data_IF_848848078335
#
_entry.id   IF_848848078335
#
_cell.length_a   1.000
_cell.length_b   1.000
_cell.length_c   1.000
_cell.angle_alpha   90.00
_cell.angle_beta   90.00
_cell.angle_gamma   90.00
#
_symmetry.space_group_name_H-M   'P 1'
#
loop_
_entity.id
_entity.type
_entity.pdbx_description
1 polymer ?
#
# COMPACT_ATOMS: atom_id res chain seq x y z
N UNK A 1 14.73 3.22 -10.38
CA UNK A 1 15.09 2.91 -11.59
C UNK A 1 14.03 2.96 -12.82
N UNK A 2 13.56 4.01 -13.80
CA UNK A 2 12.58 4.33 -14.49
C UNK A 2 12.97 2.47 -15.45
N UNK A 3 12.34 2.34 -15.44
CA UNK A 3 12.03 0.85 -15.90
C UNK A 3 11.64 1.14 -17.52
N UNK A 4 12.49 1.10 -18.91
CA UNK A 4 12.31 1.10 -20.12
C UNK A 4 10.81 0.82 -20.02
N UNK A 5 10.53 1.51 -20.62
CA UNK A 5 8.57 1.08 -20.77
C UNK A 5 8.36 -0.63 -22.51
N UNK A 6 8.72 -1.33 -22.00
CA UNK A 6 9.15 -2.28 -23.15
C UNK A 6 7.82 -2.46 -23.24
N UNK A 7 7.15 -2.25 -24.56
CA UNK A 7 5.57 -2.80 -25.13
C UNK A 7 5.98 -4.31 -25.22
N UNK A 8 4.42 -4.99 -24.90
CA UNK A 8 3.98 -6.37 -25.13
C UNK A 8 4.99 -6.75 -26.09
N UNK A 9 4.60 -5.96 -27.17
CA UNK A 9 4.89 -6.45 -28.48
C UNK A 9 6.26 -6.69 -28.85
N UNK A 10 7.17 -6.19 -28.10
CA UNK A 10 8.65 -7.23 -27.92
C UNK A 10 8.47 -8.75 -28.03
N UNK A 11 7.45 -9.03 -27.26
CA UNK A 11 7.16 -10.51 -27.09
C UNK A 11 7.35 -10.95 -28.12
N UNK A 12 6.92 -11.01 -29.66
CA UNK A 12 6.73 -11.25 -30.42
C UNK A 12 7.58 -11.61 -30.99
N UNK A 13 9.48 -11.09 -30.76
CA UNK A 13 10.70 -11.21 -31.38
C UNK A 13 11.15 -12.60 -30.75
N UNK A 14 10.44 -13.13 -29.89
CA UNK A 14 10.75 -14.54 -29.37
C UNK A 14 10.26 -16.24 -29.71
N UNK A 15 10.98 -16.59 -29.69
CA UNK A 15 10.15 -18.36 -30.30
C UNK A 15 9.22 -18.92 -29.80
N UNK A 16 7.72 -18.74 -29.70
CA UNK A 16 7.09 -19.49 -29.25
C UNK A 16 5.51 -18.91 -28.95
N UNK A 17 5.99 -17.06 -28.75
CA UNK A 17 4.44 -16.32 -28.58
C UNK A 17 4.22 -15.10 -29.99
N UNK A 18 2.90 -15.96 -30.55
CA UNK A 18 2.77 -15.56 -31.57
C UNK A 18 1.48 -14.52 -31.08
N UNK A 19 1.06 -13.49 -32.44
CA UNK A 19 0.07 -13.00 -32.16
C UNK A 19 -1.38 -13.15 -31.73
N UNK A 20 -1.71 -14.26 -31.30
CA UNK A 20 -2.96 -14.59 -30.33
C UNK A 20 -2.72 -14.63 -29.01
N UNK A 21 -1.57 -15.47 -28.67
CA UNK A 21 -0.74 -15.12 -27.26
C UNK A 21 -1.20 -13.76 -26.73
N UNK A 22 -0.25 -13.06 -27.60
CA UNK A 22 -0.34 -11.44 -27.68
C UNK A 22 -1.59 -10.93 -27.21
N UNK A 23 -2.60 -10.82 -28.04
CA UNK A 23 -4.27 -10.67 -27.77
C UNK A 23 -4.98 -11.17 -26.84
N UNK A 24 -4.56 -11.87 -26.36
CA UNK A 24 -5.10 -12.81 -24.92
C UNK A 24 -4.64 -11.83 -24.00
N UNK A 25 -3.07 -11.53 -23.63
CA UNK A 25 -2.19 -10.86 -22.92
C UNK A 25 -2.94 -8.97 -22.95
N UNK A 26 -3.25 -8.75 -24.09
CA UNK A 26 -3.65 -7.51 -24.25
C UNK A 26 -5.17 -7.13 -23.66
N UNK A 27 -5.69 -8.89 -24.07
CA UNK A 27 -7.17 -8.42 -23.29
C UNK A 27 -7.23 -8.56 -21.44
N UNK A 28 -6.15 -8.92 -21.07
CA UNK A 28 -6.56 -8.04 -19.57
C UNK A 28 -5.73 -6.91 -19.28
N UNK A 29 -5.66 -5.76 -20.54
CA UNK A 29 -5.17 -4.23 -19.84
C UNK A 29 -3.87 -4.58 -19.74
N UNK A 30 -2.75 -5.57 -20.29
CA UNK A 30 -1.41 -5.68 -20.23
C UNK A 30 -0.70 -4.66 -21.49
N UNK A 31 -0.23 -3.77 -21.06
CA UNK A 31 0.04 -3.18 -22.42
C UNK A 31 1.96 -3.32 -21.97
N UNK A 32 2.61 -3.52 -21.51
CA UNK A 32 3.80 -3.69 -20.51
C UNK A 32 4.65 -5.01 -20.52
N UNK A 33 5.90 -5.29 -20.72
CA UNK A 33 6.46 -6.81 -20.46
C UNK A 33 6.54 -6.27 -18.89
N UNK A 34 6.90 -5.09 -18.59
CA UNK A 34 7.01 -5.44 -17.00
C UNK A 34 5.77 -5.71 -15.78
N UNK A 35 4.74 -5.29 -16.13
CA UNK A 35 3.31 -5.59 -15.92
C UNK A 35 3.10 -7.44 -15.70
N UNK A 36 3.72 -8.53 -16.83
CA UNK A 36 3.56 -9.37 -16.87
C UNK A 36 3.97 -10.06 -15.30
N UNK A 37 5.51 -9.82 -14.69
CA UNK A 37 6.08 -9.84 -13.62
C UNK A 37 5.32 -9.76 -12.39
N UNK A 38 4.06 -9.05 -12.24
CA UNK A 38 3.62 -8.94 -11.87
C UNK A 38 2.70 -10.57 -11.19
N UNK A 39 2.78 -11.40 -12.26
CA UNK A 39 1.44 -12.38 -12.71
C UNK A 39 2.49 -13.44 -11.92
N UNK A 40 2.15 -14.45 -11.27
CA UNK A 40 2.41 -15.75 -11.67
C UNK A 40 2.13 -16.72 -12.75
N UNK A 41 2.77 -17.59 -13.00
CA UNK A 41 1.87 -18.57 -14.46
C UNK A 41 0.89 -18.78 -13.86
N UNK A 42 0.40 -19.62 -13.38
CA UNK A 42 -0.85 -20.45 -12.69
C UNK A 42 -2.25 -19.24 -12.95
N UNK A 43 -2.17 -17.92 -12.41
CA UNK A 43 -2.58 -16.63 -13.39
C UNK A 43 -2.49 -16.58 -14.55
N UNK A 44 -2.01 -16.00 -15.22
CA UNK A 44 -1.71 -16.02 -16.82
C UNK A 44 -2.22 -16.91 -17.02
N UNK A 45 -2.39 -18.70 -17.44
CA UNK A 45 -2.76 -19.74 -17.95
C UNK A 45 -4.43 -19.66 -17.37
N UNK A 46 -4.84 -18.54 -16.15
CA UNK A 46 -6.35 -18.86 -16.20
C UNK A 46 -6.94 -17.95 -16.73
N UNK A 47 -6.20 -16.36 -16.41
CA UNK A 47 -6.93 -15.22 -16.87
C UNK A 47 -6.86 -15.20 -18.52
N UNK A 48 -5.45 -15.87 -19.45
CA UNK A 48 -5.29 -15.57 -20.27
C UNK A 48 -5.80 -16.95 -21.17
N UNK A 49 -6.36 -17.86 -20.32
CA UNK A 49 -6.65 -19.12 -21.38
C UNK A 49 -5.79 -19.62 -22.06
N UNK A 50 -4.35 -19.57 -21.74
CA UNK A 50 -3.35 -20.25 -22.69
C UNK A 50 -2.27 -21.63 -21.77
N UNK A 51 -2.10 -22.52 -22.20
CA UNK A 51 -1.41 -23.60 -20.89
C UNK A 51 -0.76 -23.39 -20.14
N UNK A 52 -0.23 -24.14 -19.29
CA UNK A 52 1.02 -23.69 -17.92
C UNK A 52 1.98 -23.38 -18.66
N UNK A 53 2.68 -24.44 -19.31
CA UNK A 53 4.39 -23.89 -19.70
C UNK A 53 4.68 -23.12 -21.18
N UNK A 54 3.55 -22.68 -21.37
CA UNK A 54 3.73 -20.94 -22.39
C UNK A 54 3.33 -19.84 -21.57
N UNK A 55 2.76 -20.03 -20.05
CA UNK A 55 2.67 -19.29 -18.58
C UNK A 55 4.03 -19.04 -18.22
N UNK A 56 4.66 -20.16 -17.91
CA UNK A 56 5.71 -20.23 -17.27
C UNK A 56 6.84 -19.05 -18.51
N UNK A 57 6.89 -19.73 -19.95
CA UNK A 57 7.82 -19.08 -20.75
C UNK A 57 8.01 -17.57 -20.40
N UNK A 58 6.54 -16.92 -20.92
CA UNK A 58 6.19 -15.89 -20.78
C UNK A 58 6.72 -15.12 -19.50
N UNK A 59 6.17 -14.99 -18.46
CA UNK A 59 7.01 -14.75 -17.30
C UNK A 59 8.43 -15.12 -16.93
N UNK A 60 9.01 -16.47 -17.33
CA UNK A 60 10.18 -16.07 -17.02
C UNK A 60 11.27 -15.08 -18.36
N UNK A 61 10.53 -15.19 -19.36
CA UNK A 61 10.98 -13.94 -20.54
C UNK A 61 10.99 -12.76 -19.69
N UNK A 62 9.54 -12.30 -19.38
CA UNK A 62 9.30 -10.98 -18.75
C UNK A 62 10.50 -10.92 -17.66
N UNK A 63 10.60 -11.66 -16.95
CA UNK A 63 11.45 -10.82 -16.11
C UNK A 63 13.12 -11.10 -16.62
N UNK A 64 12.97 -11.22 -17.39
CA UNK A 64 14.39 -11.59 -18.06
C UNK A 64 15.08 -10.21 -18.56
N UNK A 65 13.69 -9.70 -19.18
CA UNK A 65 13.77 -8.12 -20.31
C UNK A 65 13.92 -7.12 -19.11
N UNK A 66 12.91 -7.49 -17.85
CA UNK A 66 12.85 -6.11 -16.72
C UNK A 66 14.34 -6.48 -16.12
N UNK A 67 14.92 -7.20 -15.97
CA UNK A 67 15.86 -7.32 -15.44
C UNK A 67 15.74 -7.91 -14.23
N UNK A 68 14.47 -8.22 -13.90
CA UNK A 68 14.22 -8.48 -12.14
C UNK A 68 14.44 -10.24 -11.59
N UNK A 69 15.58 -10.58 -11.76
CA UNK A 69 16.03 -12.08 -11.48
C UNK A 69 16.00 -11.49 -9.73
N UNK A 70 15.86 -12.67 -9.04
CA UNK A 70 16.07 -12.77 -7.55
C UNK A 70 17.80 -12.97 -7.60
N UNK A 71 18.80 -12.16 -7.55
CA UNK A 71 19.99 -12.72 -7.12
C UNK A 71 20.48 -12.63 -5.66
N UNK A 72 21.04 -13.60 -5.41
CA UNK A 72 21.88 -14.05 -4.39
C UNK A 72 22.62 -12.72 -4.11
N UNK A 73 22.50 -12.32 -3.06
CA UNK A 73 23.40 -10.81 -2.40
C UNK A 73 23.76 -11.02 -1.42
N UNK A 74 25.20 -11.10 -0.65
CA UNK A 74 25.47 -11.11 0.49
C UNK A 74 24.56 -10.24 1.71
N UNK A 75 24.89 -10.07 3.02
CA UNK A 75 24.02 -9.59 3.79
C UNK A 75 24.45 -8.02 3.69
N UNK A 76 25.92 -7.20 3.31
CA UNK A 76 26.28 -6.25 3.44
C UNK A 76 25.87 -5.72 2.20
N UNK A 77 25.64 -6.59 1.21
CA UNK A 77 25.16 -6.27 -0.21
C UNK A 77 23.80 -5.65 0.05
N UNK A 78 22.89 -6.41 0.75
CA UNK A 78 21.40 -6.40 1.08
C UNK A 78 21.18 -5.27 1.74
N UNK A 79 22.05 -4.81 2.77
CA UNK A 79 21.96 -3.78 3.93
C UNK A 79 22.23 -2.36 2.42
N UNK A 80 22.76 -2.41 2.12
CA UNK A 80 23.41 -1.26 0.90
C UNK A 80 22.40 -0.85 0.44
N UNK A 81 21.53 -2.01 -0.39
CA UNK A 81 20.02 -2.21 -1.33
C UNK A 81 18.91 -1.25 -0.33
N UNK A 82 18.86 -1.92 1.02
CA UNK A 82 17.50 -1.51 2.07
C UNK A 82 18.46 0.20 2.25
N UNK A 83 18.97 0.64 2.40
CA UNK A 83 19.66 1.82 2.75
C UNK A 83 19.09 2.90 1.47
N UNK A 84 19.16 2.38 0.21
CA UNK A 84 19.11 3.29 -1.03
C UNK A 84 17.74 3.30 -1.03
N UNK A 85 17.04 2.99 0.18
CA UNK A 85 14.88 2.79 -0.15
C UNK A 85 14.46 4.41 0.50
N UNK A 86 13.88 4.88 -0.93
CA UNK A 86 13.36 6.21 -0.22
C UNK A 86 12.39 6.29 0.66
N UNK A 87 12.22 7.48 1.58
CA UNK A 87 10.99 7.54 2.69
C UNK A 87 10.95 8.63 2.27
N UNK A 88 9.45 9.17 3.17
CA UNK A 88 9.07 10.64 3.04
C UNK A 88 8.53 10.55 4.41
N UNK A 89 8.34 12.05 4.69
CA UNK A 89 7.88 12.08 6.07
C UNK A 89 6.60 12.30 6.57
N UNK A 90 6.07 12.17 7.51
CA UNK A 90 4.72 11.90 8.27
C UNK A 90 4.76 13.28 8.38
N UNK A 91 5.36 14.40 8.48
CA UNK A 91 5.23 15.54 8.83
C UNK A 91 5.16 16.03 10.10
N UNK A 92 5.00 14.74 11.15
CA UNK A 92 5.25 14.92 12.31
C UNK A 92 6.93 14.08 13.01
N UNK A 93 7.54 15.21 13.42
CA UNK A 93 8.77 14.95 13.81
C UNK A 93 9.14 13.36 14.95
N UNK A 94 8.31 13.69 15.83
CA UNK A 94 8.19 12.20 16.97
C UNK A 94 7.65 10.79 16.09
N UNK A 95 7.31 11.30 14.97
CA UNK A 95 6.07 9.73 14.12
C UNK A 95 7.76 9.44 13.42
N UNK A 96 8.13 10.52 13.24
CA UNK A 96 9.28 10.12 11.86
C UNK A 96 10.36 9.57 12.92
N UNK A 97 10.85 10.02 14.08
CA UNK A 97 11.98 9.46 15.09
C UNK A 97 11.99 8.05 15.35
N UNK A 98 9.99 7.69 15.70
CA UNK A 98 9.22 6.39 15.70
C UNK A 98 9.87 5.34 14.49
N UNK A 99 9.18 5.61 13.74
CA UNK A 99 9.27 4.82 12.43
C UNK A 99 10.74 5.08 11.41
N UNK A 100 11.98 6.06 12.21
CA UNK A 100 13.06 5.96 11.42
C UNK A 100 13.39 6.80 10.48
N UNK A 101 12.78 7.71 10.30
CA UNK A 101 12.94 8.69 9.05
C UNK A 101 11.61 8.92 8.24
N UNK A 102 10.55 8.10 8.33
CA UNK A 102 9.10 8.78 7.23
C UNK A 102 8.67 6.83 7.11
N UNK A 103 7.49 7.33 6.29
CA UNK A 103 7.26 6.27 5.59
C UNK A 103 8.11 5.77 4.45
N UNK A 104 8.78 3.90 4.35
CA UNK A 104 9.53 4.29 3.58
C UNK A 104 8.87 3.23 1.88
N UNK A 105 9.18 3.59 0.98
CA UNK A 105 8.90 2.33 -0.41
C UNK A 105 9.03 1.61 0.02
N UNK A 106 8.35 0.23 -0.52
CA UNK A 106 8.37 -1.28 -0.58
C UNK A 106 7.38 -1.57 1.14
N UNK A 107 7.67 -0.56 1.66
CA UNK A 107 7.39 -1.31 3.58
C UNK A 107 5.44 -1.02 2.85
N UNK A 108 5.30 -1.93 3.93
CA UNK A 108 3.42 -1.83 3.77
C UNK A 108 3.23 -1.75 5.24
N UNK A 109 2.32 -0.86 5.42
CA UNK A 109 2.10 0.08 6.92
C UNK A 109 0.63 0.18 7.46
N UNK A 110 0.34 -0.51 8.43
CA UNK A 110 -0.64 -1.13 8.85
C UNK A 110 -0.84 0.10 9.95
N UNK A 111 -2.09 0.66 10.17
CA UNK A 111 -2.42 1.88 11.21
C UNK A 111 -3.58 1.12 11.72
N UNK A 112 -3.77 0.70 12.81
CA UNK A 112 -5.09 0.02 13.69
C UNK A 112 -5.21 1.31 14.77
N UNK A 113 -6.58 1.48 15.24
CA UNK A 113 -7.10 1.84 16.12
C UNK A 113 -9.10 1.65 16.03
N UNK A 114 -9.49 2.55 16.95
CA UNK A 114 -10.47 2.73 17.39
C UNK A 114 -11.22 3.72 16.50
N UNK A 115 -12.34 4.11 16.29
CA UNK A 115 -13.39 5.49 15.42
C UNK A 115 -12.29 6.62 16.36
N UNK A 116 -11.98 8.02 15.49
CA UNK A 116 -11.73 9.07 16.74
C UNK A 116 -10.19 8.61 16.61
N UNK A 117 -9.50 7.84 16.30
CA UNK A 117 -7.96 7.27 16.98
C UNK A 117 -7.10 8.02 16.08
N UNK A 118 -7.64 9.09 14.94
CA UNK A 118 -6.63 9.58 14.18
C UNK A 118 -6.02 9.14 12.89
N UNK A 119 -6.24 7.87 12.69
CA UNK A 119 -5.96 6.90 11.20
C UNK A 119 -6.47 7.82 9.73
N UNK A 120 -7.23 7.96 9.42
CA UNK A 120 -7.72 9.02 8.91
C UNK A 120 -7.08 10.13 8.42
N UNK A 121 -6.83 10.89 9.48
CA UNK A 121 -6.26 12.11 9.42
C UNK A 121 -4.92 12.24 9.44
N UNK A 122 -4.15 10.66 9.96
CA UNK A 122 -2.94 10.44 9.27
C UNK A 122 -2.77 10.37 7.57
N UNK A 123 -3.88 9.43 7.04
CA UNK A 123 -3.63 8.77 5.68
C UNK A 123 -4.11 10.60 5.21
N UNK A 124 -4.98 11.73 5.22
CA UNK A 124 -4.63 12.82 5.10
C UNK A 124 -3.37 13.19 3.92
N UNK A 125 -2.76 13.46 5.95
CA UNK A 125 -1.33 13.82 5.58
C UNK A 125 -0.61 13.58 5.08
N UNK A 126 -0.74 12.02 5.54
CA UNK A 126 0.44 11.51 3.84
C UNK A 126 0.40 11.18 2.47
N UNK A 127 -0.82 11.42 2.36
CA UNK A 127 -1.27 12.08 0.55
C UNK A 127 -0.91 13.38 0.23
N UNK A 128 -0.63 14.39 1.52
CA UNK A 128 0.36 15.64 1.29
C UNK A 128 1.61 15.29 1.41
N UNK A 129 1.99 14.90 2.29
CA UNK A 129 3.54 15.18 2.53
C UNK A 129 4.40 13.76 1.70
N UNK A 130 3.56 13.02 1.00
CA UNK A 130 4.49 12.50 -0.35
C UNK A 130 4.98 13.15 -1.63
N UNK A 131 4.21 14.37 -1.67
CA UNK A 131 4.38 15.44 -2.55
C UNK A 131 5.48 16.45 -2.00
N UNK A 132 5.98 16.42 -0.96
CA UNK A 132 7.12 17.42 -0.83
C UNK A 132 7.78 17.25 -1.58
N UNK A 133 8.89 18.36 -2.15
CA UNK A 133 10.19 18.50 -2.42
C UNK A 133 11.18 17.40 -1.44
N UNK A 134 12.46 16.68 -2.49
CA UNK A 134 12.97 16.10 -1.68
C UNK A 134 13.02 16.23 -0.13
N UNK A 135 14.06 17.95 -0.39
CA UNK A 135 14.39 18.35 0.42
C UNK A 135 13.78 18.94 1.85
N UNK A 136 12.54 18.57 1.26
CA UNK A 136 11.48 19.26 2.79
C UNK A 136 10.51 17.45 2.90
N UNK A 137 11.35 16.44 2.99
CA UNK A 137 11.17 14.96 3.11
C UNK A 137 10.14 14.07 2.25
N UNK A 138 9.86 14.91 1.22
CA UNK A 138 9.10 14.31 0.82
C UNK A 138 9.44 13.60 -0.73
N UNK A 139 8.89 13.07 -1.51
CA UNK A 139 9.63 12.14 -3.34
C UNK A 139 8.83 13.07 -4.24
N UNK A 140 8.03 14.46 -4.15
CA UNK A 140 7.42 15.03 -5.32
C UNK A 140 6.53 14.27 -6.25
N UNK A 141 5.57 13.16 -5.51
CA UNK A 141 5.38 11.83 -6.07
C UNK A 141 3.87 12.47 -6.16
N UNK A 142 2.51 11.45 -6.54
CA UNK A 142 1.14 11.58 -6.42
C UNK A 142 1.00 10.16 -5.18
N UNK A 143 0.04 10.39 -4.84
CA UNK A 143 -1.02 9.73 -4.11
C UNK A 143 -2.29 8.59 -4.51
N UNK A 144 -2.41 7.42 -4.53
CA UNK A 144 -3.49 6.84 -4.99
C UNK A 144 -4.34 6.53 -3.48
N UNK A 145 -5.41 6.92 -2.76
CA UNK A 145 -6.26 7.13 -1.78
C UNK A 145 -7.74 6.14 -2.37
N UNK A 146 -7.64 5.32 -1.81
CA UNK A 146 -8.76 3.97 -2.12
C UNK A 146 -9.80 4.36 -0.44
N UNK A 147 -10.74 4.60 -0.68
CA UNK A 147 -11.43 5.35 0.17
C UNK A 147 -13.36 4.31 0.43
N UNK A 148 -12.66 3.63 1.09
CA UNK A 148 -13.90 2.23 1.15
C UNK A 148 -14.81 2.93 2.44
N UNK A 149 -14.68 4.02 3.26
CA UNK A 149 -15.69 4.44 4.46
C UNK A 149 -16.18 5.59 4.09
N UNK A 150 -16.03 6.14 3.00
CA UNK A 150 -16.44 7.35 2.39
C UNK A 150 -16.42 8.83 3.31
N UNK A 151 -14.56 9.21 4.04
CA UNK A 151 -14.00 10.10 5.08
C UNK A 151 -13.31 10.42 4.15
N UNK A 152 -12.90 10.69 2.93
CA UNK A 152 -11.97 11.15 2.17
C UNK A 152 -12.87 13.13 2.11
N UNK A 153 -11.80 13.74 2.58
CA UNK A 153 -12.36 15.23 2.60
C UNK A 153 -11.23 16.49 1.82
N UNK A 154 -11.13 16.59 0.42
CA UNK A 154 -10.99 17.50 -0.32
C UNK A 154 -10.69 18.99 0.69
N UNK A 155 -11.25 19.65 1.35
CA UNK A 155 -11.55 20.63 2.28
C UNK A 155 -10.05 20.16 3.53
N UNK A 156 -9.93 18.95 3.76
CA UNK A 156 -9.11 18.24 4.85
C UNK A 156 -7.73 18.57 4.12
N UNK A 157 -7.97 18.23 3.33
CA UNK A 157 -6.20 18.14 2.36
C UNK A 157 -6.27 19.85 2.28
N UNK A 158 -6.33 20.74 1.55
CA UNK A 158 -6.75 22.35 1.42
C UNK A 158 -6.45 22.64 3.01
N UNK A 159 -6.71 22.66 4.10
CA UNK A 159 -5.76 22.80 5.63
C UNK A 159 -4.94 22.26 5.47
N UNK A 160 -4.37 21.14 5.41
CA UNK A 160 -3.25 20.31 5.72
C UNK A 160 -2.04 21.27 4.67
N UNK A 161 -2.47 21.40 3.36
CA UNK A 161 -1.65 21.98 1.83
C UNK A 161 -0.98 23.41 2.91
N UNK A 162 -1.84 23.86 3.30
CA UNK A 162 -1.43 25.38 3.93
C UNK A 162 -0.56 25.57 5.38
N UNK A 163 -0.39 24.26 6.06
CA UNK A 163 1.09 24.24 6.84
C UNK A 163 2.04 23.80 5.70
N UNK A 164 2.07 22.97 5.17
CA UNK A 164 2.79 22.32 4.00
C UNK A 164 3.31 23.72 3.46
N UNK A 165 2.65 25.05 2.79
CA UNK A 165 2.89 25.69 1.78
C UNK A 165 2.76 25.01 0.50
N UNK A 166 2.33 24.44 0.10
CA UNK A 166 1.63 23.81 -1.04
C UNK A 166 0.82 24.00 -1.87
N UNK A 167 0.92 24.38 -2.94
CA UNK A 167 -0.16 24.25 -3.97
C UNK A 167 -1.66 23.69 -3.51
N UNK A 168 -2.81 23.67 -3.33
CA UNK A 168 -4.07 22.84 -2.71
C UNK A 168 -4.28 22.20 -4.18
N UNK A 169 -4.38 22.90 -5.01
CA UNK A 169 -5.10 22.80 -6.43
C UNK A 169 -3.97 21.76 -6.97
N UNK A 170 -2.85 21.75 -7.23
CA UNK A 170 -2.18 21.03 -7.56
C UNK A 170 -2.08 19.88 -6.41
N UNK A 171 -1.84 20.02 -5.22
CA UNK A 171 -2.44 18.69 -4.30
C UNK A 171 -2.92 18.00 -4.66
N UNK A 172 -4.62 18.77 -4.94
CA UNK A 172 -5.49 17.26 -4.23
C UNK A 172 -5.34 16.78 -6.14
N UNK A 173 -4.99 17.98 -7.14
CA UNK A 173 -4.98 16.62 -8.45
C UNK A 173 -3.65 15.83 -8.27
N UNK A 174 -2.77 15.79 -7.76
CA UNK A 174 -2.32 14.65 -7.47
C UNK A 174 -2.26 13.53 -6.36
N UNK A 175 -3.91 13.32 -6.15
CA UNK A 175 -4.11 12.84 -4.96
C UNK A 175 -5.31 12.22 -6.05
N UNK A 176 -5.11 10.95 -6.39
CA UNK A 176 -6.04 9.91 -7.20
C UNK A 176 -7.17 9.30 -6.29
N UNK A 177 -8.33 10.02 -6.38
CA UNK A 177 -9.06 8.82 -4.97
C UNK A 177 -10.24 7.71 -5.73
N UNK A 178 -10.10 6.96 -5.11
CA UNK A 178 -11.34 6.12 -5.66
C UNK A 178 -12.06 5.74 -4.21
N UNK A 179 -13.33 5.37 -4.54
CA UNK A 179 -14.52 5.00 -3.72
C UNK A 179 -15.34 3.43 -4.52
N UNK A 180 -14.71 2.46 -3.92
CA UNK A 180 -15.59 1.25 -4.65
C UNK A 180 -16.55 0.73 -3.54
N UNK A 181 -17.47 0.71 -3.62
CA UNK A 181 -18.81 0.21 -3.32
C UNK A 181 -18.96 -1.14 -2.89
N UNK A 182 -18.18 -1.93 -3.22
CA UNK A 182 -18.08 -3.41 -2.77
C UNK A 182 -16.93 -4.01 -2.80
N UNK A 183 -16.82 -5.31 -2.26
CA UNK A 183 -15.12 -5.90 -2.57
C UNK A 183 -15.10 -6.32 -3.86
N UNK A 184 -15.97 -6.62 -4.79
CA UNK A 184 -15.54 -6.92 -6.56
C UNK A 184 -14.98 -5.69 -6.65
N UNK A 185 -15.39 -4.42 -7.08
CA UNK A 185 -14.75 -3.37 -7.13
C UNK A 185 -13.41 -2.70 -6.76
N UNK A 186 -13.50 -2.91 -5.04
CA UNK A 186 -11.90 -3.04 -5.43
C UNK A 186 -10.59 -4.16 -5.51
N UNK A 187 -10.67 -5.35 -5.44
CA UNK A 187 -10.17 -5.92 -6.15
C UNK A 187 -10.00 -5.91 -7.62
N UNK A 188 -10.93 -5.62 -8.39
CA UNK A 188 -10.62 -5.48 -9.59
C UNK A 188 -10.03 -4.00 -9.95
N UNK A 189 -10.05 -2.91 -9.10
CA UNK A 189 -9.36 -1.77 -8.83
C UNK A 189 -8.16 -1.70 -8.64
N UNK A 190 -7.74 -2.73 -7.71
CA UNK A 190 -6.19 -3.11 -7.16
C UNK A 190 -5.49 -3.86 -8.21
N UNK A 191 -6.52 -5.10 -8.79
CA UNK A 191 -5.87 -5.80 -9.58
C UNK A 191 -5.60 -5.51 -11.18
N UNK A 192 -6.38 -4.76 -11.57
CA UNK A 192 -6.87 -4.27 -13.27
C UNK A 192 -6.15 -2.88 -13.05
N UNK A 193 -6.89 -1.93 -12.39
CA UNK A 193 -6.29 -0.38 -13.02
C UNK A 193 -5.10 -0.15 -12.52
N UNK A 194 -4.68 -0.45 -10.91
CA UNK A 194 -3.70 0.31 -10.37
C UNK A 194 -2.49 0.10 -11.01
N UNK A 195 -2.19 -1.34 -11.80
CA UNK A 195 -1.06 -1.05 -12.67
C UNK A 195 -0.64 0.06 -13.81
N UNK A 196 -1.71 0.27 -14.18
CA UNK A 196 -1.07 1.14 -15.16
C UNK A 196 -1.17 2.77 -14.61
N UNK A 197 -1.44 2.90 -13.72
CA UNK A 197 -2.08 4.52 -12.90
C UNK A 197 -0.35 4.63 -12.17
N UNK A 198 0.28 3.53 -11.39
CA UNK A 198 1.27 3.22 -10.77
C UNK A 198 2.44 3.89 -11.95
N UNK A 199 2.56 3.51 -12.50
CA UNK A 199 3.60 3.99 -14.08
C UNK A 199 3.80 5.57 -13.62
N UNK A 200 2.54 6.18 -13.44
CA UNK A 200 2.53 7.75 -13.15
C UNK A 200 2.96 8.34 -12.51
N UNK A 201 4.26 7.79 -11.73
CA UNK A 201 5.11 8.76 -10.32
C UNK A 201 3.98 8.56 -9.59
N UNK A 202 3.65 7.47 -8.89
CA UNK A 202 2.65 7.26 -7.84
C UNK A 202 3.67 6.37 -7.17
N UNK A 203 4.00 6.90 -5.55
CA UNK A 203 4.84 6.29 -4.85
C UNK A 203 4.24 6.78 -2.87
N UNK A 204 2.91 6.19 -3.24
CA UNK A 204 2.10 5.99 -2.05
C UNK A 204 0.65 5.51 -2.66
N UNK A 205 0.22 4.27 -2.03
CA UNK A 205 -1.05 3.63 -2.06
C UNK A 205 -1.77 3.75 -0.86
N UNK A 206 -3.00 4.29 -0.15
CA UNK A 206 -3.86 4.41 0.91
C UNK A 206 -4.73 3.49 0.93
N UNK A 207 -5.50 2.47 1.62
CA UNK A 207 -6.41 2.09 1.65
C UNK A 207 -6.87 2.62 3.31
N UNK A 208 -8.03 2.95 2.62
CA UNK A 208 -8.84 3.46 3.85
C UNK A 208 -10.10 3.32 3.96
N UNK A 209 -11.12 2.13 4.92
CA UNK A 209 -9.56 1.13 5.42
C UNK A 209 -10.06 -0.28 4.38
N UNK A 210 -8.96 -1.02 4.87
CA UNK A 210 -8.79 -2.79 3.96
C UNK A 210 -9.60 -3.69 4.41
N UNK A 211 -10.37 -3.38 5.19
CA UNK A 211 -11.30 -4.37 6.09
C UNK A 211 -12.92 -3.96 5.88
N UNK A 212 -13.17 -2.76 5.64
CA UNK A 212 -14.91 -2.56 5.82
C UNK A 212 -15.79 -3.15 4.75
N UNK A 213 -15.19 -2.95 3.59
CA UNK A 213 -16.32 -4.00 2.72
C UNK A 213 -16.43 -5.15 2.82
N UNK A 214 -14.83 -5.70 3.08
CA UNK A 214 -14.87 -7.22 3.52
C UNK A 214 -16.03 -7.94 4.87
N UNK A 215 -15.71 -6.63 5.66
CA UNK A 215 -17.14 -7.36 7.02
C UNK A 215 -18.37 -7.05 6.88
N UNK A 216 -18.56 -6.02 5.57
CA UNK A 216 -20.02 -5.94 5.20
C UNK A 216 -20.63 -6.78 4.07
N UNK A 217 -19.59 -7.43 3.36
CA UNK A 217 -19.99 -8.24 2.87
C UNK A 217 -20.08 -9.62 3.54
N UNK A 218 -19.04 -9.91 3.92
CA UNK A 218 -18.70 -11.34 4.72
C UNK A 218 -18.99 -11.59 6.29
N UNK A 219 -20.37 -11.21 6.69
CA UNK A 219 -21.10 -11.26 7.95
C UNK A 219 -20.94 -13.19 8.46
N UNK A 220 -20.51 -12.95 9.53
CA UNK A 220 -21.08 -14.16 10.01
C UNK A 220 -19.14 -15.25 10.31
N UNK A 221 -18.97 -16.24 11.37
CA UNK A 221 -18.34 -16.98 11.21
C UNK A 221 -17.85 -17.55 10.06
N UNK A 222 -18.78 -18.42 10.08
CA UNK A 222 -18.88 -19.67 8.37
C UNK A 222 -17.90 -18.49 7.39
N UNK A 223 -17.97 -16.88 7.32
CA UNK A 223 -17.26 -16.57 5.96
C UNK A 223 -15.92 -16.07 6.70
N UNK A 224 -15.48 -16.48 7.93
CA UNK A 224 -14.41 -15.81 8.37
C UNK A 224 -12.97 -16.49 7.18
N UNK A 225 -12.81 -17.80 7.41
CA UNK A 225 -12.09 -18.31 6.42
C UNK A 225 -12.21 -17.42 5.10
N UNK A 226 -13.17 -17.73 4.20
CA UNK A 226 -13.25 -16.60 2.63
C UNK A 226 -12.51 -15.17 3.21
N UNK A 227 -13.55 -14.69 4.03
CA UNK A 227 -12.85 -13.61 4.28
C UNK A 227 -11.54 -12.89 4.22
N UNK A 228 -10.45 -13.56 4.89
CA UNK A 228 -9.30 -13.52 5.27
C UNK A 228 -9.11 -14.16 3.79
N UNK A 229 -8.74 -15.37 3.05
CA UNK A 229 -8.11 -15.36 2.05
C UNK A 229 -8.37 -14.32 1.05
N UNK A 230 -9.80 -13.97 0.93
CA UNK A 230 -9.28 -12.85 0.12
C UNK A 230 -8.60 -11.78 0.35
N UNK A 231 -8.84 -10.93 1.60
CA UNK A 231 -7.70 -9.93 2.46
C UNK A 231 -6.25 -10.28 1.77
N UNK A 232 -5.95 -11.72 1.81
CA UNK A 232 -4.54 -12.04 1.86
C UNK A 232 -4.41 -11.69 0.42
N UNK A 233 -5.00 -12.60 -0.20
CA UNK A 233 -5.16 -11.99 -2.00
C UNK A 233 -4.67 -10.56 -2.48
N UNK A 234 -5.61 -9.44 -1.78
CA UNK A 234 -5.67 -8.14 -1.96
C UNK A 234 -4.14 -7.84 -1.30
N UNK A 235 -4.04 -8.27 -0.64
CA UNK A 235 -2.40 -7.62 0.30
C UNK A 235 -1.02 -8.18 -0.71
N UNK A 236 -1.06 -9.20 -0.96
CA UNK A 236 -0.14 -9.89 -2.03
C UNK A 236 -0.07 -8.86 -3.31
N UNK A 237 -1.22 -8.60 -4.14
CA UNK A 237 -0.81 -7.74 -5.07
C UNK A 237 -0.51 -6.17 -4.51
N UNK A 238 -0.94 -5.79 -3.26
CA UNK A 238 -0.08 -4.54 -2.80
C UNK A 238 0.86 -4.89 -2.42
N UNK A 239 1.99 -6.25 -2.22
CA UNK A 239 3.16 -6.28 -2.17
C UNK A 239 3.91 -6.44 -3.31
N UNK A 240 3.36 -6.97 -4.22
CA UNK A 240 3.97 -6.72 -5.76
C UNK A 240 3.78 -5.54 -6.38
N UNK A 241 2.76 -4.83 -6.29
CA UNK A 241 3.45 -3.12 -6.43
C UNK A 241 4.19 -2.67 -5.78
N UNK A 242 4.37 -2.50 -4.84
CA UNK A 242 5.46 -2.20 -3.63
C UNK A 242 6.79 -2.35 -3.95
N UNK A 243 7.10 -3.59 -4.60
CA UNK A 243 8.12 -3.88 -5.00
C UNK A 243 8.50 -3.48 -6.33
N UNK A 244 7.59 -3.59 -7.24
CA UNK A 244 7.57 -3.64 -8.54
C UNK A 244 7.92 -2.09 -9.06
N UNK A 245 6.97 -0.97 -8.49
CA UNK A 245 7.09 0.30 -8.86
C UNK A 245 7.54 1.48 -7.36
N UNK A 246 8.37 0.54 -6.88
CA UNK A 246 8.88 1.39 -5.36
C UNK A 246 7.70 2.42 -4.98
N UNK A 247 6.63 1.60 -4.44
CA UNK A 247 5.75 2.42 -4.12
C UNK A 247 5.59 1.87 -2.05
N UNK A 248 5.37 3.06 -1.59
CA UNK A 248 5.08 3.11 0.01
C UNK A 248 3.26 2.39 -0.72
N UNK A 249 3.11 1.27 0.90
CA UNK A 249 1.34 0.84 0.75
C UNK A 249 0.67 0.91 2.35
N UNK A 250 -0.22 1.73 2.91
CA UNK A 250 -0.99 2.33 3.67
C UNK A 250 -1.71 1.98 4.06
N UNK A 251 -2.40 1.19 4.97
CA UNK A 251 -3.32 0.98 5.01
C UNK A 251 -3.92 0.74 6.68
N UNK A 252 -5.48 1.56 6.66
CA UNK A 252 -5.99 2.03 7.76
C UNK A 252 -6.88 0.11 8.23
N UNK A 253 -6.80 -0.21 9.91
CA UNK A 253 -7.54 -1.14 10.03
C UNK A 253 -8.29 -0.66 11.61
N UNK A 254 -9.42 -1.14 11.96
CA UNK A 254 -10.43 -0.96 13.38
C UNK A 254 -9.44 -2.28 14.19
N UNK A 255 -9.83 -2.00 14.96
CA UNK A 255 -9.72 -2.89 16.17
C UNK A 255 -10.82 -3.46 17.16
N UNK A 256 -10.90 -4.79 17.30
CA UNK A 256 -11.89 -5.61 18.07
C UNK A 256 -11.51 -5.95 19.29
N UNK A 257 -12.48 -5.57 20.23
CA UNK A 257 -12.09 -6.23 21.93
C UNK A 257 -12.20 -7.65 21.87
N UNK A 258 -11.23 -8.23 22.51
CA UNK A 258 -10.96 -10.10 22.88
C UNK A 258 -11.23 -9.60 24.40
N UNK A 259 -12.30 -10.31 24.77
CA UNK A 259 -12.98 -10.78 25.98
C UNK A 259 -11.54 -11.24 26.79
N UNK A 260 -10.90 -11.34 27.84
CA UNK A 260 -10.53 -12.13 28.61
C UNK A 260 -11.35 -12.64 30.05
N UNK A 261 -11.05 -13.99 30.11
CA UNK A 261 -11.79 -14.41 31.30
C UNK A 261 -11.58 -12.86 32.52
N UNK A 262 -10.58 -13.04 33.25
CA UNK A 262 -10.32 -12.25 34.17
C UNK A 262 -9.48 -11.10 33.62
N UNK A 263 -10.32 -9.94 33.65
CA UNK A 263 -9.31 -8.75 33.26
C UNK A 263 -10.67 -7.80 32.72
N UNK A 264 -9.30 -6.46 32.28
CA UNK A 264 -10.06 -5.44 31.15
C UNK A 264 -9.58 -6.17 29.82
N UNK A 265 -10.55 -6.04 28.80
CA UNK A 265 -10.70 -6.51 27.71
C UNK A 265 -9.38 -5.75 26.53
N UNK A 266 -8.06 -6.75 25.93
CA UNK A 266 -7.36 -5.63 25.68
C UNK A 266 -8.06 -5.87 23.68
N UNK A 267 -7.47 -4.85 23.06
CA UNK A 267 -7.77 -4.08 21.75
C UNK A 267 -6.86 -5.01 20.59
N UNK A 268 -7.15 -5.66 20.15
CA UNK A 268 -6.44 -6.35 18.60
C UNK A 268 -6.84 -5.87 17.14
N UNK A 269 -6.17 -5.57 16.38
CA UNK A 269 -6.55 -5.04 15.14
C UNK A 269 -7.11 -6.32 14.55
N UNK A 270 -8.71 -5.65 13.79
CA UNK A 270 -9.50 -6.73 13.39
C UNK A 270 -8.78 -7.74 12.04
N UNK A 271 -8.90 -8.46 11.60
CA UNK A 271 -8.60 -9.77 10.43
C UNK A 271 -7.09 -10.76 10.52
N UNK A 272 -7.52 -10.89 12.09
CA UNK A 272 -6.61 -12.42 12.78
C UNK A 272 -5.08 -12.45 12.29
N UNK A 273 -4.21 -13.34 11.95
CA UNK A 273 -3.00 -13.60 11.66
C UNK A 273 -2.70 -13.32 10.29
N UNK A 274 -3.65 -13.22 9.58
CA UNK A 274 -2.93 -13.06 7.99
C UNK A 274 -2.62 -12.19 7.81
N UNK A 275 -3.95 -11.19 8.49
CA UNK A 275 -3.12 -9.08 7.96
C UNK A 275 -2.15 -9.20 9.16
N UNK A 276 -1.95 -9.94 10.15
CA UNK A 276 -0.86 -9.41 11.10
C UNK A 276 0.31 -10.08 10.63
N UNK A 277 0.35 -10.61 9.66
CA UNK A 277 2.03 -11.46 8.88
C UNK A 277 1.73 -10.33 7.59
N UNK A 278 0.94 -9.96 7.24
CA UNK A 278 0.76 -9.01 5.95
C UNK A 278 1.82 -7.71 5.84
N UNK A 279 1.40 -6.85 7.23
CA UNK A 279 2.36 -5.98 7.10
C UNK A 279 3.72 -5.97 7.69
N UNK A 280 4.91 -5.08 7.11
CA UNK A 280 6.14 -4.75 7.29
C UNK A 280 6.11 -3.95 8.90
N UNK A 281 5.13 -2.69 8.83
CA UNK A 281 5.08 -2.90 10.08
C UNK A 281 3.79 -1.91 10.98
N UNK A 282 3.14 -2.24 11.94
CA UNK A 282 2.03 -1.84 12.20
C UNK A 282 2.05 -1.57 13.75
N UNK A 283 0.94 -0.41 13.99
CA UNK A 283 1.10 0.95 14.46
C UNK A 283 -0.49 0.79 14.90
N UNK A 284 -0.58 0.84 16.30
CA UNK A 284 -1.85 0.75 17.22
C UNK A 284 -2.09 2.32 17.49
N UNK A 285 -2.81 3.31 17.12
CA UNK A 285 -3.53 4.62 17.21
C UNK A 285 -4.25 5.03 17.87
N UNK A 286 -4.39 5.49 19.06
CA UNK A 286 -5.38 5.95 20.16
C UNK A 286 -5.38 7.13 20.45
N UNK A 287 -6.33 7.61 21.05
CA UNK A 287 -6.37 9.24 21.84
C UNK A 287 -6.14 8.89 23.13
N UNK A 288 -5.49 9.51 23.71
CA UNK A 288 -5.04 9.82 25.15
C UNK A 288 -5.38 11.22 25.50
N UNK A 289 -6.67 11.51 26.41
CA UNK A 289 -7.00 12.67 26.99
C UNK A 289 -6.69 13.91 25.45
N UNK A 290 -6.08 14.85 25.42
CA UNK A 290 -5.66 16.13 24.41
C UNK A 290 -5.11 15.79 23.48
N UNK A 291 -4.13 14.33 23.16
CA UNK A 291 -3.20 14.21 22.49
C UNK A 291 -3.77 12.64 22.00
N UNK A 292 -3.00 12.40 21.03
CA UNK A 292 -3.06 11.13 20.35
C UNK A 292 -1.60 10.17 20.40
N UNK A 293 -1.22 9.12 20.69
CA UNK A 293 -0.59 8.15 20.53
C UNK A 293 -0.41 7.06 19.53
N UNK A 294 0.41 6.99 18.83
CA UNK A 294 1.16 5.70 17.78
C UNK A 294 2.41 4.96 18.60
N UNK A 295 1.43 3.38 18.70
CA UNK A 295 2.45 2.59 19.21
C UNK A 295 2.84 1.26 18.59
N UNK A 296 3.81 1.07 18.09
CA UNK A 296 4.54 0.12 17.53
C UNK A 296 3.98 -1.11 18.19
N UNK A 297 3.40 -1.73 17.38
CA UNK A 297 2.85 -3.16 17.57
C UNK A 297 3.80 -4.84 17.30
N UNK A 298 4.42 -4.00 16.01
CA UNK A 298 4.96 -4.99 15.41
C UNK A 298 5.63 -4.51 14.12
N UNK A 299 7.19 -4.50 14.14
CA UNK A 299 8.13 -4.29 13.08
C UNK A 299 9.39 -4.93 13.03
N UNK A 300 9.93 -5.06 12.13
CA UNK A 300 11.48 -5.96 11.78
C UNK A 300 12.25 -5.19 12.30
N UNK A 301 12.35 -3.75 12.70
CA UNK A 301 13.17 -2.35 12.58
C UNK A 301 12.80 -1.99 14.63
N UNK A 302 11.89 -1.67 14.42
CA UNK A 302 11.30 -0.84 15.89
C UNK A 302 11.08 -1.69 16.88
N UNK A 303 11.15 -0.97 18.16
CA UNK A 303 10.73 -2.31 18.90
C UNK A 303 9.62 -2.41 19.58
N UNK A 304 8.71 -3.31 19.78
CA UNK A 304 7.27 -3.40 20.17
C UNK A 304 7.41 -2.58 21.51
N UNK A 305 6.52 -2.03 21.25
CA UNK A 305 5.84 -0.83 22.47
C UNK A 305 6.45 0.42 22.35
N UNK A 306 7.39 0.39 21.39
CA UNK A 306 7.62 2.14 21.45
C UNK A 306 6.56 2.61 20.49
N UNK A 307 6.52 4.13 21.03
CA UNK A 307 5.58 5.35 20.99
C UNK A 307 6.23 6.52 20.61
N UNK A 308 5.14 6.91 20.08
CA UNK A 308 4.91 8.76 19.68
C UNK A 308 4.26 9.32 20.02
N UNK A 309 3.89 10.68 20.33
CA UNK A 309 2.40 11.58 20.63
C UNK A 309 2.22 12.08 19.45
N UNK A 310 1.09 12.90 18.82
CA UNK A 310 0.79 14.05 18.22
C UNK A 310 0.01 14.26 18.73
N UNK A 311 -0.44 15.40 18.14
CA UNK A 311 -1.95 16.46 18.06
C UNK A 311 -2.14 16.01 17.15
N UNK A 312 -4.08 16.23 16.75
CA UNK A 312 -4.62 16.85 15.93
C UNK A 312 -5.29 18.03 15.34
N UNK A 313 -4.63 18.89 14.79
CA UNK A 313 -5.16 20.69 14.68
C UNK A 313 -5.96 20.77 13.34
N UNK A 314 -6.39 21.97 13.28
CA UNK A 314 -6.96 22.27 11.86
C UNK A 314 -5.60 22.23 10.64
N UNK A 315 -4.74 22.28 10.71
CA UNK A 315 -3.57 22.23 9.79
C UNK A 315 -3.04 21.14 9.87
N UNK A 316 -3.57 19.64 10.47
CA UNK A 316 -3.33 18.77 10.20
C UNK A 316 -2.77 17.89 11.54
N UNK A 317 -1.69 16.57 11.12
CA UNK A 317 -1.13 16.14 12.75
C UNK A 317 0.08 16.82 12.51
N UNK A 318 0.62 17.36 13.85
CA UNK A 318 1.61 18.05 14.52
C UNK A 318 2.26 17.47 15.73
N UNK A 319 3.58 18.22 15.94
CA UNK A 319 4.24 17.21 17.43
C UNK A 319 3.30 18.06 18.77
N UNK A 320 3.25 16.86 19.65
CA UNK A 320 2.88 18.06 21.37
C UNK A 320 4.07 18.42 21.69
N UNK A 321 4.01 20.04 21.99
CA UNK A 321 4.80 20.63 23.02
C UNK A 321 5.12 20.28 23.79
#
# INVERSE_FOLDING_TARGET
MTHDRVKIEELLNYPGIGRVTLHKLSKLGIEYVHELVLFNPEEIMELANIDIEKACQIIRLARRIVGRRAKALNALEYEHVMNTRKCFTTGVKSIDKLVKGGITVWDICEFAGEYGSGKTQLCHQLAVTVQLPEERGGLESRAVYIDTEGTFSPSRIRDITSRFQLNAEKALKNILVYRPINVAELEELVVEELRSILASNVKLIIIDSIIALYRAEFKGREWLARRQQRINYLIDWLKRYANLYDVAVVYTNQVLSQPVPWGIAYKVPAGGNIIAHAATHRFLLRRSQDKWVIECIDSPKIARGSSATFKITEKGLEDTK
#
